data_IF_610428899608
#
_entry.id   IF_610428899608
#
_cell.length_a   1.000
_cell.length_b   1.000
_cell.length_c   1.000
_cell.angle_alpha   90.00
_cell.angle_beta   90.00
_cell.angle_gamma   90.00
#
_symmetry.space_group_name_H-M   'P 1'
#
loop_
_entity.id
_entity.type
_entity.pdbx_description
1 polymer ?
#
# COMPACT_ATOMS: atom_id res chain seq x y z
N UNK A 1 -56.67 -80.27 -35.48
CA UNK A 1 -56.81 -79.28 -36.21
C UNK A 1 -56.41 -77.83 -36.12
N UNK A 2 -55.13 -77.69 -36.98
CA UNK A 2 -53.92 -77.07 -35.93
C UNK A 2 -54.39 -75.51 -36.81
N UNK A 3 -54.44 -74.39 -36.09
CA UNK A 3 -54.42 -73.05 -36.90
C UNK A 3 -53.51 -72.00 -36.14
N UNK A 4 -51.99 -72.29 -36.67
CA UNK A 4 -51.17 -71.35 -36.07
C UNK A 4 -51.22 -69.97 -36.84
N UNK A 5 -52.06 -69.01 -36.30
CA UNK A 5 -51.74 -67.56 -36.89
C UNK A 5 -50.15 -66.74 -36.63
N UNK A 6 -49.33 -66.54 -37.18
CA UNK A 6 -47.88 -66.00 -37.21
C UNK A 6 -48.53 -64.18 -37.56
N UNK A 7 -48.56 -64.00 -35.44
CA UNK A 7 -48.45 -62.46 -35.80
C UNK A 7 -46.77 -61.52 -35.84
N UNK A 8 -46.71 -60.66 -36.84
CA UNK A 8 -45.68 -60.12 -37.25
C UNK A 8 -45.51 -58.83 -36.82
N UNK A 9 -44.45 -59.01 -36.19
CA UNK A 9 -43.91 -57.84 -35.10
C UNK A 9 -43.72 -56.56 -36.29
N UNK A 10 -44.25 -55.77 -36.19
CA UNK A 10 -43.60 -54.65 -37.07
C UNK A 10 -42.24 -53.84 -36.10
N UNK A 11 -41.53 -53.83 -36.41
CA UNK A 11 -40.25 -53.04 -36.20
C UNK A 11 -39.70 -51.85 -36.50
N UNK A 12 -40.65 -50.96 -35.23
CA UNK A 12 -41.08 -49.29 -35.41
C UNK A 12 -39.81 -49.21 -35.32
N UNK A 13 -39.05 -48.06 -36.73
CA UNK A 13 -37.62 -47.61 -36.62
C UNK A 13 -37.92 -46.22 -35.41
N UNK A 14 -37.56 -45.86 -34.60
CA UNK A 14 -37.82 -44.71 -33.88
C UNK A 14 -36.08 -43.86 -34.87
N UNK A 15 -36.51 -43.05 -35.93
CA UNK A 15 -35.91 -41.97 -36.37
C UNK A 15 -35.80 -40.76 -35.35
N UNK A 16 -34.34 -40.87 -34.61
CA UNK A 16 -33.89 -39.75 -33.68
C UNK A 16 -33.79 -38.81 -34.83
N UNK A 17 -34.77 -37.95 -34.66
CA UNK A 17 -34.49 -36.61 -35.12
C UNK A 17 -33.54 -35.99 -34.00
N UNK A 18 -32.31 -35.79 -34.79
CA UNK A 18 -31.37 -34.84 -34.82
C UNK A 18 -31.79 -33.52 -34.35
N UNK A 19 -32.22 -32.53 -33.50
CA UNK A 19 -31.95 -31.39 -33.60
C UNK A 19 -30.91 -30.56 -33.79
N UNK A 20 -30.27 -30.33 -34.87
CA UNK A 20 -29.52 -29.24 -35.14
C UNK A 20 -30.27 -27.96 -35.25
N UNK A 21 -29.61 -27.88 -34.20
CA UNK A 21 -30.25 -26.09 -34.01
C UNK A 21 -29.65 -24.92 -34.53
N UNK A 22 -30.03 -24.94 -36.06
CA UNK A 22 -29.66 -24.15 -36.86
C UNK A 22 -29.39 -22.45 -36.11
N UNK A 23 -28.16 -22.36 -35.49
CA UNK A 23 -27.32 -21.52 -35.02
C UNK A 23 -27.71 -20.43 -36.47
N UNK A 24 -28.63 -19.53 -36.28
CA UNK A 24 -29.14 -18.44 -36.86
C UNK A 24 -27.65 -17.24 -36.97
N UNK A 25 -27.00 -17.33 -37.99
CA UNK A 25 -25.65 -16.73 -38.01
C UNK A 25 -26.49 -15.41 -37.37
N UNK A 26 -26.29 -14.65 -36.55
CA UNK A 26 -26.31 -13.29 -36.22
C UNK A 26 -25.79 -12.34 -36.84
N UNK A 27 -26.77 -11.89 -37.93
CA UNK A 27 -26.44 -11.42 -39.14
C UNK A 27 -26.71 -9.57 -38.60
N UNK A 28 -25.70 -9.39 -37.14
CA UNK A 28 -25.83 -8.39 -36.43
C UNK A 28 -24.64 -7.26 -36.87
N UNK A 29 -24.19 -7.41 -38.20
CA UNK A 29 -23.27 -6.50 -38.94
C UNK A 29 -23.77 -5.92 -40.24
N UNK A 30 -25.18 -6.64 -40.77
CA UNK A 30 -25.30 -6.29 -42.01
C UNK A 30 -25.83 -4.87 -42.78
N UNK A 31 -25.86 -4.09 -41.58
CA UNK A 31 -26.32 -2.15 -42.24
C UNK A 31 -25.70 -1.64 -41.43
N UNK A 32 -23.93 -1.76 -41.15
CA UNK A 32 -23.39 -1.11 -40.05
C UNK A 32 -22.90 0.18 -41.16
N UNK A 33 -22.89 1.59 -41.41
CA UNK A 33 -22.44 2.53 -42.18
C UNK A 33 -20.85 2.22 -42.15
N UNK A 34 -20.38 2.43 -43.56
CA UNK A 34 -18.78 2.13 -43.84
C UNK A 34 -18.01 3.00 -43.01
N UNK A 35 -18.61 4.25 -42.49
CA UNK A 35 -17.75 5.38 -41.71
C UNK A 35 -18.07 5.06 -40.46
N UNK A 36 -18.96 3.98 -39.53
CA UNK A 36 -18.91 3.16 -38.84
C UNK A 36 -17.50 2.37 -38.14
N UNK A 37 -16.98 1.59 -39.21
CA UNK A 37 -16.21 0.90 -39.39
C UNK A 37 -14.73 1.77 -39.40
N UNK A 38 -14.80 2.45 -39.80
CA UNK A 38 -13.61 3.52 -39.94
C UNK A 38 -13.17 4.30 -38.63
N UNK A 39 -14.44 4.73 -37.81
CA UNK A 39 -14.59 5.28 -36.30
C UNK A 39 -13.44 4.19 -35.83
N UNK A 40 -14.05 2.81 -35.72
CA UNK A 40 -13.89 1.73 -35.06
C UNK A 40 -12.09 1.53 -35.25
N UNK A 41 -11.79 1.60 -36.49
CA UNK A 41 -10.25 1.26 -37.05
C UNK A 41 -9.48 2.62 -36.40
N UNK A 42 -9.84 3.45 -36.36
CA UNK A 42 -9.29 4.70 -35.22
C UNK A 42 -9.53 4.13 -33.85
N UNK A 43 -10.29 4.03 -33.21
CA UNK A 43 -10.51 3.68 -32.23
C UNK A 43 -9.73 2.30 -31.89
N UNK A 44 -9.67 1.55 -32.73
CA UNK A 44 -8.52 0.03 -32.24
C UNK A 44 -7.07 0.83 -32.56
N UNK A 45 -6.51 1.90 -33.65
CA UNK A 45 -5.52 2.43 -33.72
C UNK A 45 -4.91 2.70 -32.38
N UNK A 46 -6.03 3.45 -32.26
CA UNK A 46 -5.56 4.61 -30.57
C UNK A 46 -5.30 3.75 -29.42
N UNK A 47 -6.10 2.52 -29.41
CA UNK A 47 -5.63 1.56 -28.45
C UNK A 47 -4.50 0.91 -28.12
N UNK A 48 -4.02 0.73 -29.68
CA UNK A 48 -2.82 0.02 -30.12
C UNK A 48 -1.53 0.86 -29.54
N UNK A 49 -1.65 2.16 -30.08
CA UNK A 49 -0.75 3.13 -30.09
C UNK A 49 -0.45 3.26 -28.49
N UNK A 50 -1.34 3.51 -27.08
CA UNK A 50 -1.44 3.79 -25.68
C UNK A 50 -1.06 2.84 -25.50
N UNK A 51 -1.47 1.41 -26.07
CA UNK A 51 -0.92 -0.02 -25.30
C UNK A 51 0.39 -0.01 -25.81
N UNK A 52 0.96 0.22 -26.81
CA UNK A 52 2.13 0.29 -27.02
C UNK A 52 3.52 1.34 -26.21
N UNK A 53 2.82 2.63 -26.12
CA UNK A 53 3.13 3.49 -25.48
C UNK A 53 3.50 3.45 -24.01
N UNK A 54 2.46 2.64 -23.13
CA UNK A 54 2.58 2.09 -22.09
C UNK A 54 3.39 0.92 -21.35
N UNK A 55 4.03 0.02 -22.91
CA UNK A 55 4.75 -1.19 -22.50
C UNK A 55 6.22 -0.11 -22.31
N UNK A 56 6.51 0.60 -23.51
CA UNK A 56 7.91 1.50 -23.39
C UNK A 56 7.92 2.28 -22.37
N UNK A 57 6.92 2.84 -21.62
CA UNK A 57 6.58 3.59 -20.54
C UNK A 57 7.08 2.82 -19.63
N UNK A 58 6.76 1.84 -19.29
CA UNK A 58 6.46 1.29 -18.19
C UNK A 58 8.28 -0.06 -18.10
N UNK A 59 9.09 0.49 -18.14
CA UNK A 59 10.32 -0.13 -17.64
C UNK A 59 10.21 -0.64 -16.33
N UNK A 60 11.27 -1.53 -15.98
CA UNK A 60 11.15 -2.20 -14.87
C UNK A 60 12.60 -1.23 -13.67
N UNK A 61 11.77 -0.87 -12.71
CA UNK A 61 12.31 -0.50 -11.50
C UNK A 61 14.02 -0.89 -11.43
N UNK A 62 15.05 -0.16 -11.82
CA UNK A 62 16.47 -0.61 -11.45
C UNK A 62 16.95 0.20 -10.55
N UNK A 63 16.36 1.32 -9.87
CA UNK A 63 17.27 2.03 -8.84
C UNK A 63 16.57 2.19 -7.81
N UNK A 64 16.74 1.70 -6.70
CA UNK A 64 16.03 2.64 -5.55
C UNK A 64 16.96 3.38 -4.95
N UNK A 65 16.72 4.34 -4.29
CA UNK A 65 17.67 5.55 -3.68
C UNK A 65 16.53 5.91 -2.06
N UNK A 66 17.14 5.49 -1.00
CA UNK A 66 16.79 5.56 -0.16
C UNK A 66 17.39 6.73 0.57
N UNK A 67 16.86 7.39 1.19
CA UNK A 67 17.58 9.01 1.99
C UNK A 67 16.21 9.36 3.17
N UNK A 68 17.12 10.21 4.20
CA UNK A 68 16.64 10.75 5.50
C UNK A 68 18.24 10.55 6.42
N UNK A 69 17.44 11.41 7.83
CA UNK A 69 18.79 11.33 9.11
C UNK A 69 18.26 9.85 9.42
N UNK A 70 18.69 8.57 9.04
CA UNK A 70 18.33 7.26 9.54
C UNK A 70 19.26 6.99 10.90
N UNK A 71 18.79 7.10 12.52
CA UNK A 71 19.68 6.59 12.93
C UNK A 71 19.10 5.35 13.87
N UNK A 72 18.06 5.09 14.23
CA UNK A 72 17.63 3.91 14.72
C UNK A 72 16.48 3.43 13.34
N UNK A 73 15.89 3.71 12.35
CA UNK A 73 15.62 2.70 11.07
C UNK A 73 16.73 1.74 10.44
N UNK A 74 16.54 0.55 10.92
CA UNK A 74 17.63 -0.15 9.62
C UNK A 74 17.42 0.18 8.33
N UNK A 75 18.14 0.11 7.61
CA UNK A 75 18.35 0.14 6.30
C UNK A 75 17.86 -1.15 6.05
N UNK A 76 18.64 -2.28 6.51
CA UNK A 76 18.43 -3.21 6.07
C UNK A 76 16.32 -4.02 6.38
N UNK A 77 16.06 -3.78 6.77
CA UNK A 77 14.79 -3.64 7.13
C UNK A 77 13.50 -2.60 6.01
N UNK A 78 14.32 -1.52 5.63
CA UNK A 78 14.10 -1.25 4.58
C UNK A 78 13.97 -1.88 2.72
N UNK A 79 15.11 -2.31 2.78
CA UNK A 79 15.46 -3.11 1.91
C UNK A 79 14.77 -4.28 1.43
N UNK A 80 14.21 -4.90 3.04
CA UNK A 80 13.45 -6.32 2.69
C UNK A 80 12.02 -6.16 2.25
N UNK A 81 11.57 -4.59 2.60
CA UNK A 81 10.08 -4.29 1.85
C UNK A 81 10.55 -3.80 0.24
N UNK A 82 11.40 -2.94 0.10
CA UNK A 82 11.91 -2.60 -0.98
C UNK A 82 12.30 -3.33 -2.24
N UNK A 83 12.89 -4.44 -1.31
CA UNK A 83 13.25 -5.33 -3.24
C UNK A 83 12.35 -6.04 -3.84
N UNK A 84 11.30 -6.24 -3.62
CA UNK A 84 10.09 -6.82 -4.49
C UNK A 84 9.95 -5.78 -5.17
N UNK A 85 10.36 -4.84 -5.81
CA UNK A 85 9.91 -3.64 -6.38
C UNK A 85 10.91 -3.73 -7.49
N UNK A 86 11.98 -4.13 -7.25
CA UNK A 86 13.17 -4.42 -8.05
C UNK A 86 12.47 -5.51 -8.84
N UNK A 87 12.30 -4.76 -10.65
CA UNK A 87 12.05 -5.47 -11.75
C UNK A 87 10.66 -5.43 -11.91
N UNK A 88 9.55 -4.38 -11.08
CA UNK A 88 8.51 -4.29 -11.48
C UNK A 88 8.17 -3.31 -12.08
N UNK A 89 7.42 -2.79 -12.91
CA UNK A 89 6.91 -2.02 -13.91
C UNK A 89 7.14 -0.73 -13.57
N UNK A 90 7.69 0.22 -13.72
CA UNK A 90 7.55 1.90 -12.94
C UNK A 90 6.68 2.09 -12.97
N UNK A 91 5.45 2.39 -14.20
CA UNK A 91 4.09 2.82 -13.84
C UNK A 91 3.07 1.77 -13.21
N UNK A 92 3.67 0.67 -12.91
CA UNK A 92 2.76 -0.06 -12.60
C UNK A 92 2.74 -0.43 -11.41
N UNK A 93 3.77 -0.56 -10.79
CA UNK A 93 3.92 -0.45 -9.03
C UNK A 93 2.96 0.36 -8.23
N UNK A 94 2.62 -0.03 -7.01
CA UNK A 94 1.67 0.46 -5.83
C UNK A 94 2.56 1.29 -5.13
N UNK A 95 2.94 2.77 -5.33
CA UNK A 95 3.70 3.46 -4.39
C UNK A 95 2.73 3.79 -2.79
N UNK A 96 1.40 3.56 -2.93
CA UNK A 96 0.87 3.63 -1.83
C UNK A 96 1.18 2.85 -0.53
N UNK A 97 0.63 1.75 -1.27
CA UNK A 97 1.00 0.43 -0.63
C UNK A 97 2.27 0.06 -0.11
N UNK A 98 3.32 0.53 -1.02
CA UNK A 98 5.10 0.49 -0.41
C UNK A 98 5.22 1.38 0.70
N UNK A 99 4.42 2.81 0.45
CA UNK A 99 4.55 3.94 1.93
C UNK A 99 3.89 3.01 3.18
N UNK A 100 2.75 2.61 2.59
CA UNK A 100 1.93 1.76 4.11
C UNK A 100 2.83 0.99 4.57
N UNK A 101 3.78 0.05 3.64
CA UNK A 101 4.91 -1.05 4.67
C UNK A 101 6.16 -0.64 4.92
N UNK A 102 6.56 0.80 4.49
CA UNK A 102 7.76 1.05 5.33
C UNK A 102 6.86 2.36 6.41
N UNK A 103 6.23 3.12 6.19
CA UNK A 103 5.12 3.77 7.56
C UNK A 103 4.95 2.69 8.36
N UNK A 104 4.61 1.00 8.61
CA UNK A 104 4.38 -0.06 9.18
C UNK A 104 5.43 0.06 10.12
N UNK A 105 7.09 0.08 9.76
CA UNK A 105 8.15 -0.29 10.25
C UNK A 105 8.05 0.23 11.76
N UNK A 106 8.99 0.15 13.01
CA UNK A 106 9.38 0.95 13.67
C UNK A 106 10.06 1.95 13.69
N UNK A 107 10.21 3.22 14.48
CA UNK A 107 10.32 4.45 14.35
C UNK A 107 10.79 4.88 13.03
N UNK A 108 9.66 4.38 12.31
CA UNK A 108 9.39 5.54 11.03
C UNK A 108 8.15 6.49 11.39
N UNK A 109 8.09 7.72 10.97
CA UNK A 109 7.23 8.45 11.16
C UNK A 109 6.45 8.64 9.93
N UNK A 110 6.83 9.09 9.01
CA UNK A 110 6.47 9.38 7.33
C UNK A 110 7.25 8.59 6.45
N UNK A 111 6.48 8.09 5.74
CA UNK A 111 7.68 7.83 4.15
C UNK A 111 7.17 9.10 2.85
N UNK A 112 8.08 9.38 1.94
CA UNK A 112 7.77 9.80 1.14
C UNK A 112 8.15 9.03 -0.30
N UNK A 113 7.80 8.74 -1.52
CA UNK A 113 7.54 7.84 -2.85
C UNK A 113 7.77 8.46 -3.75
N UNK A 114 9.23 9.26 -4.57
CA UNK A 114 9.17 9.83 -5.57
C UNK A 114 9.64 8.97 -6.70
N UNK A 115 9.08 9.03 -7.84
CA UNK A 115 8.97 8.47 -8.91
C UNK A 115 10.38 9.71 -9.32
N UNK A 116 11.02 8.56 -9.94
CA UNK A 116 12.27 9.58 -10.71
C UNK A 116 12.22 9.34 -12.46
N UNK A 117 12.13 9.18 -12.91
CA UNK A 117 12.30 8.92 -14.84
C UNK A 117 13.39 8.47 -15.03
N UNK A 118 13.36 7.44 -15.63
CA UNK A 118 12.59 7.14 -16.17
C UNK A 118 12.70 5.51 -15.67
N UNK A 119 13.49 4.88 -14.70
CA UNK A 119 14.07 3.70 -13.88
C UNK A 119 13.88 3.86 -12.64
N UNK A 120 14.03 5.02 -11.91
CA UNK A 120 14.61 5.25 -10.80
C UNK A 120 13.65 5.50 -9.51
N UNK A 121 13.54 5.05 -8.12
CA UNK A 121 12.49 5.54 -7.13
C UNK A 121 13.31 6.28 -5.96
N UNK A 122 13.13 7.10 -5.21
CA UNK A 122 13.56 8.21 -4.40
C UNK A 122 12.45 8.16 -2.98
N UNK A 123 12.71 7.33 -1.96
CA UNK A 123 12.02 6.75 -0.77
C UNK A 123 13.08 7.72 0.33
N UNK A 124 12.21 9.13 0.68
CA UNK A 124 12.73 9.78 1.86
C UNK A 124 11.94 9.44 2.80
N UNK A 125 12.70 9.18 4.11
CA UNK A 125 12.43 8.88 5.13
C UNK A 125 12.37 9.25 6.22
N UNK A 126 11.05 9.77 7.40
CA UNK A 126 11.53 10.81 7.96
C UNK A 126 11.41 9.52 9.38
N UNK A 127 12.35 10.14 10.40
CA UNK A 127 12.47 8.97 11.68
C UNK A 127 11.94 9.80 13.30
N UNK A 128 10.80 8.75 13.65
CA UNK A 128 9.73 9.46 14.42
C UNK A 128 11.11 10.12 15.77
N UNK A 129 10.80 11.15 16.20
CA UNK A 129 11.39 12.14 17.59
C UNK A 129 11.07 12.04 18.53
N UNK A 130 11.63 11.14 19.05
CA UNK A 130 11.64 11.00 20.62
C UNK A 130 11.48 12.65 21.71
N UNK A 131 10.63 11.91 22.09
CA UNK A 131 10.27 13.33 22.98
C UNK A 131 10.52 12.95 24.51
N UNK A 132 10.68 12.00 25.04
CA UNK A 132 10.49 11.53 26.45
C UNK A 132 10.50 9.71 26.98
N UNK A 133 11.12 9.67 28.06
CA UNK A 133 10.33 8.32 28.29
C UNK A 133 8.85 9.01 29.10
N UNK A 134 8.40 7.36 28.87
CA UNK A 134 6.61 7.62 29.64
C UNK A 134 6.61 6.99 30.45
N UNK A 135 6.70 7.04 32.01
CA UNK A 135 6.25 6.19 33.22
C UNK A 135 7.47 5.18 33.41
N UNK A 136 8.39 5.36 32.76
CA UNK A 136 9.76 4.86 32.92
C UNK A 136 10.04 3.73 32.41
N UNK A 137 8.58 3.20 31.36
CA UNK A 137 8.95 1.73 30.48
C UNK A 137 8.56 2.07 29.08
N UNK A 138 7.70 3.14 28.86
CA UNK A 138 7.49 3.70 27.54
C UNK A 138 8.22 5.02 26.68
N UNK A 139 8.28 5.14 25.82
CA UNK A 139 8.90 6.07 25.20
C UNK A 139 7.77 6.75 23.95
N UNK A 140 7.84 8.45 24.42
CA UNK A 140 6.85 9.00 23.88
C UNK A 140 6.86 9.95 23.05
N UNK A 141 6.84 9.71 21.75
CA UNK A 141 7.16 10.51 20.85
C UNK A 141 6.91 11.62 20.49
N UNK A 142 7.35 12.40 19.76
CA UNK A 142 6.32 14.47 18.92
C UNK A 142 5.46 13.90 18.72
N UNK A 143 4.56 12.60 18.15
CA UNK A 143 3.17 12.72 17.65
C UNK A 143 2.12 12.52 18.73
N UNK A 144 2.79 12.33 20.38
CA UNK A 144 2.04 11.18 21.21
C UNK A 144 1.42 9.98 21.30
N UNK A 145 2.35 9.07 20.81
CA UNK A 145 2.17 7.85 20.72
C UNK A 145 3.35 7.41 21.54
N UNK A 146 3.17 5.97 21.87
CA UNK A 146 3.66 5.22 23.09
C UNK A 146 4.22 4.31 22.47
N UNK A 147 5.81 4.19 22.96
CA UNK A 147 6.43 2.76 22.05
C UNK A 147 6.97 1.97 23.48
N UNK A 148 7.17 0.50 23.08
CA UNK A 148 7.66 -0.42 23.88
C UNK A 148 8.92 -0.68 23.20
N UNK A 149 10.18 0.36 24.27
CA UNK A 149 11.27 -0.22 23.82
C UNK A 149 12.57 -1.17 24.49
N UNK A 150 13.40 -2.06 24.08
CA UNK A 150 14.42 -1.99 25.11
C UNK A 150 15.25 -0.69 25.82
N UNK A 151 15.21 -1.19 27.14
CA UNK A 151 15.49 -0.10 27.78
C UNK A 151 16.66 0.48 27.51
N UNK A 152 17.95 -1.00 26.84
CA UNK A 152 19.52 -0.43 26.45
C UNK A 152 19.74 0.73 25.11
N UNK A 153 18.60 0.86 24.35
CA UNK A 153 18.30 1.46 22.98
C UNK A 153 17.31 2.52 23.73
N UNK A 154 17.51 3.25 24.90
CA UNK A 154 16.91 4.41 25.56
C UNK A 154 17.76 5.62 25.41
N UNK A 155 18.32 6.54 25.07
CA UNK A 155 18.76 6.81 25.09
C UNK A 155 19.37 8.20 26.58
N UNK A 156 20.59 8.33 27.40
CA UNK A 156 20.44 8.60 28.54
C UNK A 156 19.81 10.09 29.03
N UNK A 157 20.11 10.65 27.90
CA UNK A 157 19.35 12.37 27.70
C UNK A 157 18.26 12.37 27.22
N UNK A 158 17.34 11.84 27.75
CA UNK A 158 15.85 12.12 27.03
C UNK A 158 15.05 12.46 28.31
N UNK A 159 14.03 13.24 28.45
CA UNK A 159 13.10 14.19 29.30
C UNK A 159 12.52 12.92 30.05
N UNK A 160 12.41 12.93 30.89
CA UNK A 160 11.31 11.74 31.80
C UNK A 160 10.06 12.87 31.96
N UNK A 161 8.99 11.77 31.46
CA UNK A 161 7.55 11.82 31.33
C UNK A 161 7.04 11.61 32.16
N UNK A 162 5.78 11.65 33.28
CA UNK A 162 5.01 10.65 33.93
C UNK A 162 3.75 11.56 33.97
N UNK A 163 2.51 10.64 33.95
CA UNK A 163 1.07 11.19 33.76
C UNK A 163 -0.01 10.08 34.17
N UNK A 164 -1.07 10.08 34.61
CA UNK A 164 -1.85 8.80 34.26
C UNK A 164 -1.92 9.02 32.78
N UNK A 165 -2.91 7.48 32.59
CA UNK A 165 -2.87 6.77 31.36
C UNK A 165 -4.23 7.57 30.20
N UNK A 166 -3.87 8.17 29.65
CA UNK A 166 -4.67 8.77 28.56
C UNK A 166 -4.29 10.11 28.59
N UNK A 167 -3.19 10.71 29.23
CA UNK A 167 -2.65 12.16 29.30
C UNK A 167 -1.55 12.61 28.42
N UNK A 168 -1.08 11.82 28.14
CA UNK A 168 0.09 11.39 27.01
C UNK A 168 0.38 12.68 26.06
N UNK A 169 -1.05 13.24 25.62
CA UNK A 169 -0.81 14.29 24.68
C UNK A 169 -0.67 15.59 25.36
N UNK A 170 -1.47 15.49 26.67
CA UNK A 170 -1.55 17.09 27.42
C UNK A 170 -0.03 17.12 27.73
N UNK A 171 0.45 15.79 28.42
CA UNK A 171 2.23 16.15 28.79
C UNK A 171 2.98 16.67 27.33
N UNK A 172 2.49 15.79 26.24
CA UNK A 172 3.43 16.29 25.44
C UNK A 172 3.47 17.68 25.20
N UNK A 173 2.19 18.24 24.89
CA UNK A 173 2.15 19.26 24.55
C UNK A 173 2.46 20.69 25.36
N UNK A 174 2.45 20.67 27.08
CA UNK A 174 3.14 21.15 27.66
C UNK A 174 4.12 21.12 27.84
N UNK A 175 5.13 20.13 27.42
CA UNK A 175 6.16 19.94 27.67
C UNK A 175 7.14 20.35 26.47
N UNK A 176 6.11 20.37 25.40
CA UNK A 176 7.04 21.09 24.02
C UNK A 176 7.08 22.61 24.32
N UNK A 177 5.84 22.94 24.95
CA UNK A 177 5.84 24.76 25.29
C UNK A 177 6.80 24.75 26.24
N UNK A 178 7.18 24.43 27.29
CA UNK A 178 8.20 24.57 27.87
C UNK A 178 9.58 24.49 27.71
N UNK A 179 9.34 23.67 26.73
CA UNK A 179 11.22 22.74 26.50
C UNK A 179 11.36 24.45 25.68
N UNK A 180 10.33 24.69 24.85
CA UNK A 180 11.06 25.51 23.88
C UNK A 180 11.24 26.81 24.63
N UNK A 181 10.57 27.14 25.28
CA UNK A 181 10.52 28.66 25.94
C UNK A 181 12.28 28.33 26.87
N UNK A 182 12.40 27.20 27.36
CA UNK A 182 13.89 26.61 27.74
C UNK A 182 14.97 26.72 27.04
N UNK A 183 14.93 25.74 25.94
CA UNK A 183 16.07 25.76 25.02
C UNK A 183 16.33 27.15 24.48
N UNK A 184 15.51 28.40 24.66
CA UNK A 184 15.73 29.51 23.86
C UNK A 184 17.32 30.02 24.84
N UNK A 185 17.02 29.83 26.07
CA UNK A 185 18.11 30.47 27.16
C UNK A 185 19.18 29.10 27.47
N UNK A 186 19.28 28.06 26.60
CA UNK A 186 20.60 26.82 26.99
C UNK A 186 19.92 26.02 28.22
N UNK A 187 18.47 25.83 28.59
CA UNK A 187 18.17 25.39 29.81
C UNK A 187 17.27 23.97 28.94
N UNK A 188 17.10 22.79 29.65
CA UNK A 188 16.10 21.67 29.33
C UNK A 188 15.45 21.41 30.54
N UNK A 189 14.45 20.82 29.84
CA UNK A 189 13.61 20.16 30.86
C UNK A 189 13.90 18.58 31.04
N UNK A 190 14.60 18.54 32.15
CA UNK A 190 14.68 17.24 32.76
C UNK A 190 13.52 16.09 33.04
N UNK A 191 12.77 16.76 33.76
CA UNK A 191 11.19 16.06 33.83
C UNK A 191 10.16 16.95 33.92
N UNK A 192 8.84 16.40 33.63
CA UNK A 192 7.80 16.44 33.89
C UNK A 192 6.66 16.15 34.39
N UNK A 193 5.91 15.82 35.33
CA UNK A 193 4.73 14.82 35.99
C UNK A 193 3.68 15.68 35.71
N UNK A 194 2.59 15.24 35.87
CA UNK A 194 1.13 15.41 35.75
C UNK A 194 0.76 14.46 36.93
N UNK A 195 0.24 14.90 37.66
CA UNK A 195 -0.63 13.80 39.03
C UNK A 195 -2.15 13.92 39.04
N UNK A 196 -2.63 12.96 39.45
CA UNK A 196 -3.57 12.17 39.50
C UNK A 196 -5.12 13.50 39.77
N UNK A 197 -4.27 14.26 40.49
CA UNK A 197 -4.89 15.19 40.88
C UNK A 197 -4.90 16.77 39.58
N UNK A 198 -4.40 16.48 38.78
CA UNK A 198 -4.47 17.44 37.67
C UNK A 198 -3.13 18.44 37.94
N UNK A 199 -2.40 18.49 39.13
CA UNK A 199 -1.08 19.57 39.59
C UNK A 199 -0.24 18.59 38.44
N UNK A 200 0.88 19.90 37.72
CA UNK A 200 1.94 19.56 37.51
C UNK A 200 3.24 20.13 38.28
#
# INVERSE_FOLDING_TARGET
MNLFSKSKKKNKKIKKRVFIGRLSKLNLFRNVPKKFYFKIGWIGLLIIVLSLCFLVLNRPIELINVSGDLKRVSIKSIDNHTNNLLNKGFLSFNAFEVKEKIESLDWVESAEIIRVWPNKIDIRIMEESLLGTWNDDLILNSSGKLYVVDQRSIPDNIPRLVGPKGSEKDVMKLFIQINNLLTGRGLYLETLTLDSRGSW
#
